data_IF_512196810487
#
_entry.id   IF_512196810487
#
_cell.length_a   1.000
_cell.length_b   1.000
_cell.length_c   1.000
_cell.angle_alpha   90.00
_cell.angle_beta   90.00
_cell.angle_gamma   90.00
#
_symmetry.space_group_name_H-M   'P 1'
#
loop_
_entity.id
_entity.type
_entity.pdbx_description
1 polymer ?
#
# COMPACT_ATOMS: atom_id res chain seq x y z
N UNK A 1 -5.32 3.83 8.04
CA UNK A 1 -4.55 3.74 7.22
C UNK A 1 -4.64 3.65 5.58
N UNK A 2 -3.70 3.76 4.64
CA UNK A 2 -4.06 3.54 3.19
C UNK A 2 -2.59 3.20 2.76
N UNK A 3 -1.71 1.95 2.00
CA UNK A 3 -0.75 1.86 1.68
C UNK A 3 -0.94 1.87 0.01
N UNK A 4 -0.88 3.09 -0.76
CA UNK A 4 -0.40 3.18 -2.01
C UNK A 4 0.67 2.25 -2.54
N UNK A 5 0.59 1.68 -3.74
CA UNK A 5 1.63 1.33 -4.29
C UNK A 5 1.29 1.24 -5.65
N UNK A 6 2.06 1.58 -6.79
CA UNK A 6 1.62 1.33 -8.36
C UNK A 6 1.78 -0.32 -8.34
N UNK A 7 1.06 -0.88 -10.02
CA UNK A 7 0.63 -1.67 -10.27
C UNK A 7 1.99 -2.56 -10.63
N UNK A 8 3.20 -2.04 -10.90
CA UNK A 8 4.94 -2.62 -11.11
C UNK A 8 5.31 -2.83 -9.47
N UNK A 9 5.05 -2.22 -8.65
CA UNK A 9 5.80 -1.97 -7.51
C UNK A 9 5.02 -3.44 -6.70
N UNK A 10 3.77 -3.50 -6.87
CA UNK A 10 2.92 -4.80 -6.59
C UNK A 10 3.76 -5.95 -7.30
N UNK A 11 3.77 -5.95 -8.66
CA UNK A 11 3.89 -7.29 -8.76
C UNK A 11 5.84 -7.47 -8.70
N UNK A 12 5.99 -6.46 -8.56
CA UNK A 12 7.77 -6.71 -8.49
C UNK A 12 7.85 -7.15 -7.31
N UNK A 13 6.92 -7.27 -6.11
CA UNK A 13 7.27 -7.59 -4.74
C UNK A 13 6.21 -8.47 -4.54
N UNK A 14 5.57 -9.32 -5.07
CA UNK A 14 4.92 -10.59 -5.58
C UNK A 14 5.87 -11.32 -6.36
N UNK A 15 6.22 -11.33 -7.00
CA UNK A 15 7.36 -11.80 -7.31
C UNK A 15 8.74 -12.63 -6.82
N UNK A 16 9.54 -11.06 -5.71
CA UNK A 16 10.66 -10.86 -5.20
C UNK A 16 10.14 -11.95 -4.07
N UNK A 17 8.81 -12.07 -3.63
CA UNK A 17 8.22 -12.54 -2.22
C UNK A 17 7.99 -14.26 -2.26
N UNK A 18 8.15 -14.86 -3.82
CA UNK A 18 7.72 -16.53 -4.42
C UNK A 18 6.97 -16.80 -3.55
N UNK A 19 5.94 -16.57 -3.63
CA UNK A 19 4.45 -17.25 -2.80
C UNK A 19 3.94 -18.27 -4.06
N UNK A 20 4.17 -19.54 -4.53
CA UNK A 20 3.36 -20.12 -5.27
C UNK A 20 2.16 -19.85 -6.09
N UNK A 21 1.43 -19.82 -5.29
CA UNK A 21 -0.16 -19.38 -5.17
C UNK A 21 -0.24 -17.59 -6.08
N UNK A 22 0.43 -16.78 -5.67
CA UNK A 22 0.49 -15.52 -6.01
C UNK A 22 1.26 -15.07 -7.78
N UNK A 23 2.16 -16.42 -7.79
CA UNK A 23 2.51 -16.31 -9.05
C UNK A 23 1.62 -16.19 -10.41
N UNK A 24 0.57 -16.93 -10.18
CA UNK A 24 -0.90 -17.07 -11.30
C UNK A 24 -1.56 -15.82 -11.34
N UNK A 25 -1.47 -14.90 -10.42
CA UNK A 25 -1.94 -14.03 -10.21
C UNK A 25 -2.01 -12.66 -11.79
N UNK A 26 -2.99 -12.72 -12.21
CA UNK A 26 -3.31 -11.65 -13.44
C UNK A 26 -2.80 -10.40 -13.19
N UNK A 27 -2.25 -9.87 -14.11
CA UNK A 27 -2.14 -8.26 -14.44
C UNK A 27 -3.42 -7.49 -14.20
N UNK A 28 -4.29 -7.53 -15.02
CA UNK A 28 -5.84 -7.04 -14.84
C UNK A 28 -6.50 -7.42 -13.65
N UNK A 29 -6.14 -8.15 -12.87
CA UNK A 29 -6.89 -8.21 -11.52
C UNK A 29 -6.46 -7.98 -10.57
N UNK A 30 -4.88 -7.65 -10.84
CA UNK A 30 -4.23 -6.54 -9.72
C UNK A 30 -4.65 -5.14 -10.10
N UNK A 31 -4.65 -5.05 -11.30
CA UNK A 31 -4.88 -3.33 -11.77
C UNK A 31 -6.46 -3.22 -11.23
N UNK A 32 -7.71 -4.05 -11.46
CA UNK A 32 -8.74 -3.79 -10.83
C UNK A 32 -8.92 -3.72 -9.54
N UNK A 33 -7.88 -4.67 -8.71
CA UNK A 33 -7.90 -4.26 -7.33
C UNK A 33 -7.66 -3.00 -7.00
N UNK A 34 -6.72 -2.43 -7.41
CA UNK A 34 -6.05 -1.15 -7.33
C UNK A 34 -6.80 -0.42 -7.53
N UNK A 35 -7.96 -0.48 -8.48
CA UNK A 35 -8.83 0.75 -8.66
C UNK A 35 -10.10 0.41 -7.60
N UNK A 36 -10.31 -0.62 -7.54
CA UNK A 36 -11.37 -0.67 -6.14
C UNK A 36 -10.96 -0.05 -5.15
N UNK A 37 -9.96 -0.51 -4.74
CA UNK A 37 -9.30 0.13 -3.61
C UNK A 37 -9.56 1.52 -3.42
N UNK A 38 -8.89 2.40 -4.42
CA UNK A 38 -8.44 3.67 -4.72
C UNK A 38 -10.40 4.19 -4.66
N UNK A 39 -11.51 3.62 -5.50
CA UNK A 39 -12.84 4.08 -5.78
C UNK A 39 -13.40 3.82 -3.94
N UNK A 40 -13.08 2.73 -2.93
CA UNK A 40 -13.57 2.24 -2.00
C UNK A 40 -13.25 3.64 -0.50
N UNK A 41 -12.11 3.79 -0.73
CA UNK A 41 -10.80 5.09 0.24
C UNK A 41 -11.10 6.54 -0.09
N UNK A 42 -11.51 6.85 -1.53
CA UNK A 42 -12.26 8.00 -1.91
C UNK A 42 -13.96 8.06 -1.39
N UNK A 43 -14.83 6.98 -0.92
CA UNK A 43 -15.90 6.90 -0.40
C UNK A 43 -15.60 6.99 1.13
N UNK A 44 -14.67 6.19 1.60
CA UNK A 44 -14.11 5.83 2.79
C UNK A 44 -13.75 7.38 3.75
N UNK A 45 -13.47 8.14 2.88
CA UNK A 45 -12.53 10.32 3.20
C UNK A 45 -13.77 10.55 3.80
N UNK A 46 -14.87 10.41 3.11
CA UNK A 46 -16.25 11.23 3.51
C UNK A 46 -16.42 11.15 5.40
N UNK A 47 -16.10 9.59 5.90
CA UNK A 47 -16.64 9.50 7.58
C UNK A 47 -15.64 8.93 8.18
N UNK A 48 -13.97 8.95 7.45
CA UNK A 48 -13.12 8.32 8.26
C UNK A 48 -11.54 8.94 8.03
N UNK A 49 -10.74 9.81 8.72
CA UNK A 49 -9.79 9.93 8.56
C UNK A 49 -8.40 9.50 8.03
N UNK A 50 -8.52 9.39 6.70
CA UNK A 50 -7.52 8.49 5.92
C UNK A 50 -5.96 8.36 5.96
N UNK A 51 -4.92 8.29 6.50
CA UNK A 51 -3.81 8.32 6.32
C UNK A 51 -3.34 7.40 5.20
N UNK A 52 -2.93 8.32 3.76
CA UNK A 52 -2.83 7.30 2.74
C UNK A 52 -1.35 7.58 2.73
N UNK A 53 -0.42 6.62 2.27
CA UNK A 53 0.90 6.71 2.38
C UNK A 53 1.62 5.93 0.74
N UNK A 54 2.43 6.40 0.29
CA UNK A 54 2.99 6.38 -0.85
C UNK A 54 4.18 5.47 -0.40
N UNK A 55 3.55 3.74 -0.81
CA UNK A 55 4.47 3.09 -0.91
C UNK A 55 5.13 2.35 -2.08
N UNK A 56 5.16 2.88 -3.35
CA UNK A 56 6.21 2.61 -4.06
C UNK A 56 7.69 3.33 -3.54
N UNK A 57 8.27 4.47 -3.06
CA UNK A 57 9.11 5.14 -2.71
C UNK A 57 9.25 4.51 -1.25
N UNK A 58 8.95 4.00 -0.19
CA UNK A 58 9.27 3.32 1.28
C UNK A 58 9.92 2.20 1.05
N UNK A 59 11.06 1.98 2.15
CA UNK A 59 11.59 1.00 2.08
C UNK A 59 11.43 0.27 2.92
N UNK A 60 10.08 0.35 4.09
CA UNK A 60 9.96 -0.05 5.38
C UNK A 60 10.39 -1.40 5.74
N UNK A 61 11.00 -2.20 4.65
CA UNK A 61 11.34 -3.39 4.68
C UNK A 61 13.23 -3.25 5.69
N UNK A 62 13.87 -2.77 4.80
CA UNK A 62 14.80 -2.15 5.06
C UNK A 62 15.69 -0.87 5.71
N UNK A 63 14.65 0.18 5.58
CA UNK A 63 15.09 1.37 6.57
C UNK A 63 14.34 1.61 7.61
N UNK A 64 15.49 1.64 8.99
CA UNK A 64 14.84 2.52 10.34
C UNK A 64 13.74 3.28 10.12
N UNK A 65 14.59 4.72 9.20
CA UNK A 65 13.98 5.86 9.16
C UNK A 65 12.78 6.20 8.41
N UNK A 66 12.24 5.26 7.62
CA UNK A 66 10.81 5.56 6.86
C UNK A 66 10.06 4.88 8.04
N UNK A 67 10.51 3.97 8.77
CA UNK A 67 9.55 3.26 9.61
C UNK A 67 9.19 4.43 10.51
N UNK A 68 10.32 4.87 11.69
CA UNK A 68 10.23 5.65 12.04
C UNK A 68 9.48 7.34 11.73
N UNK A 69 9.70 7.39 10.46
CA UNK A 69 8.63 8.76 10.59
C UNK A 69 7.18 8.26 9.94
N UNK A 70 7.33 7.05 9.65
CA UNK A 70 5.68 7.02 9.64
C UNK A 70 4.94 6.32 10.89
N UNK A 71 5.58 5.81 11.41
CA UNK A 71 5.25 5.43 13.18
C UNK A 71 4.69 7.09 13.66
N UNK A 72 5.60 8.23 13.64
CA UNK A 72 5.68 9.59 14.61
C UNK A 72 4.11 9.86 13.36
N UNK A 73 4.29 9.72 12.13
CA UNK A 73 3.06 10.32 11.62
C UNK A 73 1.78 9.84 11.85
N UNK A 74 1.49 8.59 12.28
CA UNK A 74 0.32 7.41 12.80
C UNK A 74 0.09 8.07 14.14
N UNK A 75 1.08 8.34 15.37
CA UNK A 75 0.73 9.25 16.56
C UNK A 75 0.60 10.42 16.65
N UNK A 76 0.69 11.22 15.77
CA UNK A 76 0.34 12.40 15.55
C UNK A 76 -1.25 12.62 15.48
N UNK A 77 -1.72 11.24 14.05
CA UNK A 77 -3.06 11.27 13.95
C UNK A 77 -3.90 10.26 14.49
N UNK A 78 -3.75 9.85 15.27
CA UNK A 78 -3.98 8.75 16.05
C UNK A 78 -3.73 8.77 17.71
N UNK A 79 -4.43 9.64 18.55
CA UNK A 79 -3.97 10.11 20.11
C UNK A 79 -4.09 8.36 20.34
#
# INVERSE_FOLDING_TARGET
>A
IYLKASLDTLVGRIKRRGRAYEQSIQHDYLAYLNQAYDAWIARARKDFFILEINADETDYVNGDDDLNELVAQIQKHCP
#
